data_IF_167102764345
#
_entry.id   IF_167102764345
#
_cell.length_a   1.000
_cell.length_b   1.000
_cell.length_c   1.000
_cell.angle_alpha   90.00
_cell.angle_beta   90.00
_cell.angle_gamma   90.00
#
_symmetry.space_group_name_H-M   'P 1'
#
loop_
_entity.id
_entity.type
_entity.pdbx_description
1 polymer ?
#
# COMPACT_ATOMS: atom_id res chain seq x y z
N UNK A 1 -76.80 101.14 36.70
CA UNK A 1 -76.58 100.22 34.76
C UNK A 1 -75.47 100.89 34.20
N UNK A 2 -75.41 102.35 34.32
CA UNK A 2 -73.57 102.91 34.03
C UNK A 2 -71.84 101.85 34.57
N UNK A 3 -72.30 101.58 36.29
CA UNK A 3 -70.82 100.91 36.60
C UNK A 3 -71.25 99.28 36.49
N UNK A 4 -72.24 98.44 36.32
CA UNK A 4 -72.39 96.94 35.90
C UNK A 4 -72.03 96.67 34.47
N UNK A 5 -72.08 97.44 33.36
CA UNK A 5 -71.68 97.92 32.31
C UNK A 5 -70.32 97.85 32.30
N UNK A 6 -69.44 99.19 32.65
CA UNK A 6 -68.16 99.24 33.11
C UNK A 6 -67.48 97.53 34.03
N UNK A 7 -68.23 97.00 34.59
CA UNK A 7 -68.17 95.63 35.43
C UNK A 7 -67.77 94.96 34.47
N UNK A 8 -68.77 94.35 33.64
CA UNK A 8 -68.96 93.32 32.57
C UNK A 8 -68.01 93.82 31.56
N UNK A 9 -67.70 94.80 30.95
CA UNK A 9 -66.32 95.15 30.16
C UNK A 9 -65.13 95.29 30.92
N UNK A 10 -64.60 95.43 31.88
CA UNK A 10 -63.51 94.80 32.64
C UNK A 10 -63.39 93.20 32.86
N UNK A 11 -64.36 92.43 32.60
CA UNK A 11 -64.47 91.46 32.97
C UNK A 11 -64.26 90.64 31.58
N UNK A 12 -64.76 90.82 30.78
CA UNK A 12 -64.89 90.41 29.42
C UNK A 12 -63.32 90.45 28.74
N UNK A 13 -62.98 92.41 29.45
CA UNK A 13 -60.89 92.11 28.59
C UNK A 13 -60.37 91.24 29.72
N UNK A 14 -60.46 91.12 30.80
CA UNK A 14 -59.57 90.25 31.74
C UNK A 14 -59.51 88.67 31.40
N UNK A 15 -60.90 88.40 30.84
CA UNK A 15 -60.89 87.22 30.61
C UNK A 15 -60.43 87.12 29.19
N UNK A 16 -60.60 88.16 27.93
CA UNK A 16 -60.10 87.97 26.91
C UNK A 16 -57.83 87.53 27.09
N UNK A 17 -57.59 88.73 28.14
CA UNK A 17 -55.81 88.63 28.47
C UNK A 17 -55.70 87.52 28.45
N UNK A 18 -56.79 86.87 29.99
CA UNK A 18 -56.35 85.19 30.32
C UNK A 18 -56.46 84.49 28.99
N UNK A 19 -57.47 84.29 28.35
CA UNK A 19 -57.40 83.61 27.23
C UNK A 19 -55.96 83.74 25.92
N UNK A 20 -55.72 85.41 25.92
CA UNK A 20 -54.75 85.44 25.39
C UNK A 20 -53.51 85.09 25.50
N UNK A 21 -53.04 85.29 26.69
CA UNK A 21 -52.07 84.51 27.45
C UNK A 21 -51.75 82.72 27.52
N UNK A 22 -53.44 82.41 27.76
CA UNK A 22 -53.12 80.86 28.04
C UNK A 22 -52.81 80.19 26.64
N UNK A 23 -53.42 80.44 25.37
CA UNK A 23 -53.00 80.51 23.87
C UNK A 23 -51.79 80.51 23.76
N UNK A 24 -50.90 81.60 24.11
CA UNK A 24 -49.49 81.90 23.70
C UNK A 24 -48.50 80.91 25.05
N UNK A 25 -48.98 80.69 26.35
CA UNK A 25 -48.34 79.80 26.78
C UNK A 25 -48.86 78.36 26.18
N UNK A 26 -50.03 77.77 25.84
CA UNK A 26 -49.90 76.55 24.89
C UNK A 26 -48.95 76.20 24.06
N UNK A 27 -48.92 77.62 23.20
CA UNK A 27 -48.25 77.58 21.76
C UNK A 27 -46.86 77.45 22.40
N UNK A 28 -46.32 77.96 23.07
CA UNK A 28 -44.91 78.12 23.63
C UNK A 28 -44.44 76.64 24.43
N UNK A 29 -45.11 75.74 25.07
CA UNK A 29 -45.43 74.45 25.75
C UNK A 29 -45.50 73.82 24.02
N UNK A 30 -46.00 73.93 22.99
CA UNK A 30 -46.56 72.93 22.25
C UNK A 30 -44.98 73.51 21.09
N UNK A 31 -44.04 73.92 21.02
CA UNK A 31 -42.89 74.59 20.04
C UNK A 31 -41.91 73.66 21.16
N UNK A 32 -41.85 73.86 22.60
CA UNK A 32 -40.99 73.42 23.21
C UNK A 32 -40.66 71.99 23.47
N UNK A 33 -42.03 71.21 23.56
CA UNK A 33 -42.55 69.48 23.15
C UNK A 33 -42.10 68.69 21.75
N UNK A 34 -42.22 70.04 20.79
CA UNK A 34 -41.70 69.56 18.87
C UNK A 34 -39.94 69.65 19.34
N UNK A 35 -40.04 70.52 19.67
CA UNK A 35 -37.81 70.79 19.62
C UNK A 35 -37.36 69.79 20.51
N UNK A 36 -37.88 69.37 21.69
CA UNK A 36 -37.35 67.94 22.70
C UNK A 36 -37.70 66.55 21.50
N UNK A 37 -38.72 66.31 21.20
CA UNK A 37 -39.26 65.46 20.44
C UNK A 37 -37.95 65.21 19.32
N UNK A 38 -37.58 66.69 17.98
CA UNK A 38 -35.93 66.91 17.46
C UNK A 38 -35.26 66.47 18.00
N UNK A 39 -34.60 66.62 19.05
CA UNK A 39 -33.43 66.45 19.72
C UNK A 39 -33.62 65.10 20.08
N UNK A 40 -34.82 64.09 20.48
CA UNK A 40 -34.75 63.12 20.95
C UNK A 40 -34.44 61.94 19.77
N UNK A 41 -35.25 62.51 18.76
CA UNK A 41 -35.24 61.96 17.24
C UNK A 41 -34.01 61.94 16.57
N UNK A 42 -33.03 63.23 16.97
CA UNK A 42 -31.79 63.60 16.53
C UNK A 42 -30.99 62.31 17.26
N UNK A 43 -31.07 62.04 18.29
CA UNK A 43 -30.28 61.07 19.50
C UNK A 43 -30.75 59.12 18.55
N UNK A 44 -31.77 59.24 18.36
CA UNK A 44 -32.69 58.08 18.32
C UNK A 44 -31.89 57.64 17.17
N UNK A 45 -31.37 58.35 16.14
CA UNK A 45 -30.92 57.89 14.63
C UNK A 45 -28.97 58.10 14.62
N UNK A 46 -28.99 58.67 15.47
CA UNK A 46 -27.40 58.50 16.02
C UNK A 46 -27.22 57.10 16.53
N UNK A 47 -28.31 56.50 17.65
CA UNK A 47 -27.70 55.44 18.09
C UNK A 47 -28.91 54.00 17.62
N UNK A 48 -29.38 54.32 16.33
CA UNK A 48 -29.53 53.09 15.49
C UNK A 48 -28.81 53.33 14.60
N UNK A 49 -27.93 53.99 13.82
CA UNK A 49 -27.25 54.36 13.14
C UNK A 49 -25.55 53.27 13.90
N UNK A 50 -24.99 53.50 15.26
CA UNK A 50 -24.44 53.29 15.75
C UNK A 50 -24.30 51.49 15.75
N UNK A 51 -26.10 51.24 16.37
CA UNK A 51 -26.23 49.88 16.47
C UNK A 51 -25.78 48.84 15.34
N UNK A 52 -26.51 49.82 14.55
CA UNK A 52 -26.24 49.33 12.62
C UNK A 52 -24.94 48.73 12.49
N UNK A 53 -24.27 49.44 13.15
CA UNK A 53 -22.47 49.55 12.62
C UNK A 53 -21.88 48.20 13.58
N UNK A 54 -22.85 48.34 14.79
CA UNK A 54 -22.14 47.18 15.48
C UNK A 54 -22.41 45.92 15.55
N UNK A 55 -23.86 45.64 14.94
CA UNK A 55 -24.36 44.49 14.57
C UNK A 55 -23.64 43.89 13.27
N UNK A 56 -23.16 44.90 12.45
CA UNK A 56 -22.65 45.03 11.31
C UNK A 56 -20.54 44.34 11.21
N UNK A 57 -20.13 44.59 12.41
CA UNK A 57 -18.86 44.53 12.83
C UNK A 57 -19.07 43.22 13.54
N UNK A 58 -19.76 42.91 14.75
CA UNK A 58 -20.13 41.65 15.46
C UNK A 58 -20.60 40.97 14.43
N UNK A 59 -21.24 40.50 13.43
CA UNK A 59 -21.42 39.66 12.44
C UNK A 59 -20.26 39.10 11.73
N UNK A 60 -19.40 40.17 10.87
CA UNK A 60 -18.50 40.28 10.67
C UNK A 60 -17.31 39.70 11.11
N UNK A 61 -17.44 40.04 12.62
CA UNK A 61 -16.10 39.22 13.49
C UNK A 61 -16.46 37.81 13.79
N UNK A 62 -17.70 37.84 13.88
CA UNK A 62 -18.05 36.44 14.39
C UNK A 62 -17.35 35.53 13.11
N UNK A 63 -17.97 36.04 11.66
CA UNK A 63 -17.89 34.87 10.73
C UNK A 63 -16.72 34.82 10.19
N UNK A 64 -15.47 35.82 10.38
CA UNK A 64 -14.33 36.04 9.96
C UNK A 64 -13.53 35.33 11.10
N UNK A 65 -13.60 35.22 12.61
CA UNK A 65 -13.22 33.85 13.40
C UNK A 65 -13.67 32.35 13.79
N UNK A 66 -14.63 32.51 12.76
CA UNK A 66 -14.99 31.20 13.14
C UNK A 66 -14.48 29.70 11.44
N UNK A 67 -14.21 31.52 10.53
CA UNK A 67 -13.73 30.70 9.18
C UNK A 67 -11.78 30.51 9.41
N UNK A 68 -11.67 31.84 10.32
CA UNK A 68 -10.11 31.45 10.60
C UNK A 68 -9.85 30.32 11.44
N UNK A 69 -11.01 29.88 12.44
CA UNK A 69 -10.43 29.06 13.68
C UNK A 69 -10.98 27.83 12.91
N UNK A 70 -12.06 27.55 11.81
CA UNK A 70 -12.11 26.67 11.11
C UNK A 70 -10.99 25.89 9.67
N UNK A 71 -10.30 27.13 9.49
CA UNK A 71 -9.22 27.15 8.36
C UNK A 71 -7.89 26.94 9.62
N UNK A 72 -7.78 26.80 10.67
CA UNK A 72 -6.57 26.75 11.81
C UNK A 72 -6.44 25.11 12.04
N UNK A 73 -8.00 24.83 12.55
CA UNK A 73 -8.22 23.27 12.65
C UNK A 73 -7.59 22.35 11.42
N UNK A 74 -8.54 22.39 10.15
CA UNK A 74 -7.85 21.96 8.54
C UNK A 74 -7.00 21.77 9.10
N UNK A 75 -5.62 22.93 8.73
CA UNK A 75 -4.28 23.18 8.59
C UNK A 75 -3.57 21.73 9.72
N UNK A 76 -4.27 21.93 10.98
CA UNK A 76 -3.59 21.40 11.76
C UNK A 76 -3.71 19.84 11.79
N UNK A 77 -4.81 19.51 11.50
CA UNK A 77 -5.05 17.97 11.05
C UNK A 77 -4.58 18.03 9.88
N UNK A 78 -4.80 18.46 8.91
CA UNK A 78 -3.68 18.54 7.73
C UNK A 78 -2.05 17.74 7.88
N UNK A 79 -1.44 19.05 8.72
CA UNK A 79 -0.05 18.60 9.36
C UNK A 79 0.03 17.61 10.36
N UNK A 80 -1.26 17.03 10.95
CA UNK A 80 -0.93 16.18 11.91
C UNK A 80 -1.09 14.73 11.21
N UNK A 81 -2.07 14.97 9.53
CA UNK A 81 -1.96 13.86 8.90
C UNK A 81 -0.80 13.26 7.92
N UNK A 82 0.00 14.30 7.53
CA UNK A 82 1.31 14.93 6.80
C UNK A 82 2.59 13.68 8.11
N UNK A 83 2.33 14.18 9.14
CA UNK A 83 3.55 13.97 10.17
C UNK A 83 3.33 12.03 10.66
N UNK A 84 1.97 11.63 10.67
CA UNK A 84 1.43 10.57 11.51
C UNK A 84 1.67 9.53 9.66
N UNK A 85 1.58 10.26 8.65
CA UNK A 85 2.33 9.09 7.47
C UNK A 85 3.37 9.19 7.29
N UNK A 86 4.38 10.22 7.17
CA UNK A 86 5.51 10.17 7.83
C UNK A 86 6.63 9.06 8.90
N UNK A 87 5.95 9.50 10.06
CA UNK A 87 6.06 8.28 10.96
C UNK A 87 5.48 6.68 10.79
N UNK A 88 4.37 6.23 10.10
CA UNK A 88 4.09 4.91 9.41
C UNK A 88 5.19 4.63 8.44
N UNK A 89 5.41 5.40 7.33
CA UNK A 89 6.12 5.08 6.54
C UNK A 89 7.75 4.44 7.43
N UNK A 90 8.03 5.20 8.29
CA UNK A 90 9.46 5.02 8.75
C UNK A 90 9.46 4.13 9.46
N UNK A 91 8.34 3.27 10.35
CA UNK A 91 8.12 2.51 10.82
C UNK A 91 8.12 0.98 10.08
N UNK A 92 7.41 1.31 8.97
CA UNK A 92 6.85 0.61 7.84
C UNK A 92 8.43 0.18 7.48
N UNK A 93 9.59 1.02 6.85
CA UNK A 93 10.55 0.76 6.33
C UNK A 93 11.69 0.24 7.54
N UNK A 94 11.46 0.52 8.23
CA UNK A 94 12.48 0.15 9.47
C UNK A 94 12.17 -1.36 10.14
N UNK A 95 10.49 -1.55 9.90
CA UNK A 95 10.95 -2.96 10.18
C UNK A 95 10.73 -4.14 9.15
N UNK A 96 10.26 -3.64 7.29
CA UNK A 96 10.67 -4.21 6.66
C UNK A 96 12.57 -4.36 6.22
N UNK A 97 13.12 -3.63 6.69
CA UNK A 97 14.70 -3.35 6.75
C UNK A 97 14.98 -4.97 7.57
N UNK A 98 14.18 -4.36 9.16
CA UNK A 98 14.75 -6.28 9.98
C UNK A 98 14.31 -7.38 9.35
N UNK A 99 13.38 -7.30 8.39
CA UNK A 99 12.47 -8.54 8.09
C UNK A 99 13.84 -9.34 7.13
N UNK A 100 14.07 -8.00 5.81
CA UNK A 100 15.01 -8.38 5.03
C UNK A 100 16.22 -8.89 5.82
N UNK A 101 16.97 -8.36 6.64
CA UNK A 101 17.71 -8.57 7.59
C UNK A 101 17.58 -9.90 8.07
N UNK A 102 16.93 -10.45 8.66
CA UNK A 102 16.56 -11.72 9.14
C UNK A 102 16.67 -12.62 7.90
N UNK A 103 15.54 -12.07 7.25
CA UNK A 103 15.41 -13.24 5.91
C UNK A 103 17.29 -13.71 5.27
N UNK A 104 17.68 -12.78 4.90
CA UNK A 104 19.03 -12.99 4.55
C UNK A 104 19.85 -13.82 5.39
N UNK A 105 20.11 -12.79 6.60
CA UNK A 105 21.06 -14.37 7.35
C UNK A 105 20.41 -15.72 7.32
N UNK A 106 19.07 -15.92 7.23
CA UNK A 106 18.62 -17.37 7.43
C UNK A 106 19.21 -17.88 5.90
N UNK A 107 18.76 -17.48 5.01
CA UNK A 107 19.39 -17.83 3.54
C UNK A 107 20.60 -18.08 3.29
N UNK A 108 21.87 -17.09 4.18
CA UNK A 108 22.55 -17.07 4.30
C UNK A 108 23.33 -18.25 4.75
N UNK A 109 22.61 -18.86 6.27
CA UNK A 109 23.27 -20.15 6.83
C UNK A 109 22.76 -21.12 6.33
N UNK A 110 21.42 -20.85 5.61
CA UNK A 110 20.59 -22.57 4.83
C UNK A 110 22.17 -22.46 3.79
N UNK A 111 22.39 -21.62 2.82
CA UNK A 111 23.28 -21.75 2.11
C UNK A 111 24.59 -22.19 2.49
N UNK A 112 24.96 -21.55 3.30
CA UNK A 112 26.22 -22.48 3.99
C UNK A 112 26.22 -23.88 4.24
N UNK A 113 24.88 -24.36 5.16
CA UNK A 113 24.50 -25.50 5.44
C UNK A 113 24.46 -26.46 4.29
N UNK A 114 23.99 -25.94 3.21
CA UNK A 114 23.93 -26.91 2.43
C UNK A 114 24.78 -27.19 1.30
N UNK A 115 25.68 -25.70 1.59
CA UNK A 115 27.03 -26.32 0.52
C UNK A 115 28.57 -27.41 1.14
N UNK A 116 27.94 -27.29 2.99
CA UNK A 116 28.91 -27.66 3.51
C UNK A 116 28.64 -29.51 3.69
N UNK A 117 26.93 -29.60 3.49
CA UNK A 117 26.35 -30.99 3.41
C UNK A 117 26.78 -31.69 1.75
N UNK A 118 26.88 -30.76 0.64
CA UNK A 118 26.73 -31.24 -0.73
C UNK A 118 28.50 -31.28 -0.85
N UNK A 119 29.18 -30.25 0.02
CA UNK A 119 31.03 -31.16 0.09
C UNK A 119 31.02 -32.21 0.97
N UNK A 120 30.19 -32.86 1.65
CA UNK A 120 30.49 -33.85 2.58
C UNK A 120 29.87 -35.24 1.73
N UNK A 121 28.69 -34.90 1.13
CA UNK A 121 28.30 -35.96 0.30
C UNK A 121 29.15 -36.21 -1.00
N UNK A 122 30.13 -35.22 -1.53
CA UNK A 122 30.96 -35.33 -2.64
C UNK A 122 32.33 -36.36 -2.11
N UNK A 123 32.71 -35.40 -0.87
CA UNK A 123 33.60 -37.00 -0.29
C UNK A 123 33.15 -37.81 0.01
N UNK A 124 31.97 -38.31 0.48
CA UNK A 124 31.91 -39.62 0.81
C UNK A 124 31.68 -40.22 -0.57
N UNK A 125 30.99 -40.28 -1.37
CA UNK A 125 30.84 -40.72 -2.83
C UNK A 125 32.54 -40.92 -3.23
N UNK A 126 33.06 -40.18 -2.90
CA UNK A 126 34.26 -40.12 -4.04
C UNK A 126 35.49 -41.18 -3.10
N UNK A 127 35.15 -41.16 -1.41
CA UNK A 127 35.64 -42.22 -0.90
C UNK A 127 35.06 -43.67 -1.34
N UNK A 128 33.99 -43.51 -1.12
CA UNK A 128 33.39 -45.16 -1.88
C UNK A 128 33.72 -45.31 -2.99
N UNK A 129 33.83 -44.71 -4.19
CA UNK A 129 34.16 -44.99 -5.51
C UNK A 129 35.80 -45.57 -5.30
N UNK A 130 36.63 -44.80 -4.44
CA UNK A 130 37.82 -45.40 -4.54
C UNK A 130 37.73 -46.60 -3.60
N UNK A 131 37.46 -46.95 -2.68
CA UNK A 131 37.17 -47.85 -1.89
C UNK A 131 36.91 -48.94 -3.10
N UNK A 132 35.23 -49.07 -3.78
CA UNK A 132 35.14 -49.72 -4.91
C UNK A 132 36.17 -49.84 -5.83
N UNK A 133 36.52 -49.14 -6.47
CA UNK A 133 38.01 -49.24 -6.82
C UNK A 133 39.00 -49.84 -6.72
N UNK A 134 39.04 -50.24 -5.21
CA UNK A 134 40.70 -50.60 -5.05
C UNK A 134 39.87 -52.09 -4.40
N UNK A 135 38.54 -52.25 -4.60
CA UNK A 135 37.81 -53.59 -4.00
C UNK A 135 38.51 -54.37 -5.59
N UNK A 136 37.54 -53.75 -6.56
CA UNK A 136 37.35 -54.23 -8.08
C UNK A 136 39.01 -54.36 -8.40
N UNK A 137 40.34 -54.08 -8.22
CA UNK A 137 41.54 -53.78 -8.54
C UNK A 137 42.51 -55.07 -7.92
N UNK A 138 41.76 -55.41 -6.60
CA UNK A 138 42.25 -57.01 -6.02
C UNK A 138 41.04 -57.62 -6.46
N UNK A 139 39.78 -57.64 -6.83
CA UNK A 139 39.64 -58.75 -7.32
C UNK A 139 39.97 -59.31 -8.49
N UNK A 140 40.25 -58.08 -9.57
CA UNK A 140 41.00 -58.68 -10.88
C UNK A 140 42.58 -58.69 -10.83
N UNK A 141 42.91 -58.63 -9.94
CA UNK A 141 44.50 -58.93 -9.42
C UNK A 141 44.58 -60.39 -9.12
N UNK A 142 43.35 -60.76 -8.04
CA UNK A 142 43.28 -62.41 -7.62
C UNK A 142 43.23 -63.26 -8.65
N UNK A 143 42.01 -62.82 -9.86
CA UNK A 143 41.51 -63.40 -10.72
C UNK A 143 42.53 -63.55 -12.34
N UNK A 144 43.11 -62.63 -12.60
CA UNK A 144 44.02 -62.58 -13.52
C UNK A 144 43.46 -61.54 -14.63
N UNK A 145 44.00 -61.16 -15.37
CA UNK A 145 44.08 -60.34 -16.37
C UNK A 145 43.15 -61.56 -17.83
N UNK A 146 44.67 -62.43 -17.85
CA UNK A 146 44.70 -63.55 -18.88
C UNK A 146 43.04 -64.47 -18.40
N UNK A 147 42.67 -64.81 -17.28
CA UNK A 147 41.86 -65.56 -17.02
C UNK A 147 40.55 -64.77 -17.36
N UNK A 148 40.48 -63.56 -17.21
CA UNK A 148 39.24 -62.65 -17.86
C UNK A 148 39.11 -62.44 -19.26
N UNK A 149 40.62 -62.67 -19.74
CA UNK A 149 40.32 -62.45 -21.01
C UNK A 149 39.71 -63.70 -21.94
N UNK A 150 40.56 -64.68 -21.28
CA UNK A 150 39.70 -66.12 -21.72
C UNK A 150 38.34 -66.50 -21.30
N UNK A 151 37.55 -66.00 -20.29
CA UNK A 151 36.31 -65.76 -19.71
C UNK A 151 35.23 -65.23 -20.45
N UNK A 152 36.10 -63.96 -20.87
CA UNK A 152 35.08 -62.42 -22.20
C UNK A 152 35.47 -64.00 -23.46
N UNK A 153 36.64 -64.35 -24.01
CA UNK A 153 36.68 -64.41 -24.79
C UNK A 153 36.01 -66.07 -24.98
N UNK A 154 35.52 -66.83 -23.89
CA UNK A 154 35.29 -68.07 -24.10
C UNK A 154 33.17 -68.12 -24.57
N UNK A 155 32.76 -66.83 -24.84
CA UNK A 155 31.56 -66.54 -24.89
C UNK A 155 31.23 -66.22 -26.87
N UNK A 156 32.39 -65.53 -27.51
CA UNK A 156 32.73 -65.82 -28.89
C UNK A 156 33.33 -66.78 -29.35
N UNK A 157 34.09 -67.57 -28.78
CA UNK A 157 34.83 -68.41 -29.01
C UNK A 157 34.22 -69.96 -29.40
N UNK A 158 32.96 -70.04 -28.08
CA UNK A 158 32.23 -71.19 -28.10
C UNK A 158 31.24 -71.09 -29.26
N UNK A 159 30.88 -69.72 -29.53
CA UNK A 159 29.80 -69.38 -30.03
C UNK A 159 30.43 -69.78 -31.57
N UNK A 160 31.88 -69.48 -31.57
CA UNK A 160 32.52 -69.58 -32.88
C UNK A 160 32.39 -70.87 -33.34
N UNK A 161 33.55 -72.11 -32.21
CA UNK A 161 32.97 -73.60 -32.70
C UNK A 161 31.41 -73.97 -32.28
N UNK A 162 30.50 -73.69 -31.95
CA UNK A 162 29.08 -74.04 -32.67
C UNK A 162 29.15 -73.75 -33.59
N UNK A 163 29.03 -72.65 -34.51
CA UNK A 163 29.15 -72.56 -35.87
C UNK A 163 30.23 -73.30 -36.71
N UNK A 164 30.98 -73.34 -36.28
CA UNK A 164 32.13 -74.51 -36.72
C UNK A 164 31.50 -76.30 -36.90
N UNK A 165 30.98 -76.71 -35.80
CA UNK A 165 30.96 -77.81 -35.35
C UNK A 165 29.15 -78.11 -36.50
N UNK A 166 28.31 -76.88 -36.44
CA UNK A 166 27.22 -77.01 -37.46
C UNK A 166 27.51 -76.88 -38.72
N UNK A 167 28.46 -76.47 -39.05
CA UNK A 167 29.34 -76.47 -40.96
C UNK A 167 28.44 -75.59 -41.39
N UNK A 168 28.19 -74.47 -40.57
CA UNK A 168 27.87 -72.99 -41.33
C UNK A 168 28.66 -72.33 -41.71
N UNK A 169 29.05 -72.15 -42.92
CA UNK A 169 29.69 -70.64 -43.36
C UNK A 169 28.45 -69.77 -43.44
N UNK A 170 29.19 -68.81 -42.66
CA UNK A 170 28.33 -67.18 -42.84
C UNK A 170 28.09 -67.07 -44.16
N UNK A 171 27.15 -67.44 -45.08
CA UNK A 171 26.23 -66.72 -45.87
C UNK A 171 26.14 -65.44 -46.02
N UNK A 172 26.44 -64.41 -46.55
CA UNK A 172 26.26 -62.77 -46.91
C UNK A 172 25.52 -62.83 -48.03
N UNK A 173 23.95 -63.10 -48.03
CA UNK A 173 22.59 -63.08 -48.90
C UNK A 173 23.09 -61.78 -48.91
N UNK A 174 23.57 -61.02 -50.29
CA UNK A 174 23.30 -59.32 -50.61
C UNK A 174 22.04 -59.45 -52.11
N UNK A 175 21.27 -59.32 -51.35
CA UNK A 175 19.71 -58.64 -52.32
C UNK A 175 20.37 -56.86 -52.58
N UNK A 176 19.99 -56.14 -53.49
CA UNK A 176 21.38 -54.93 -53.89
C UNK A 176 20.84 -53.80 -53.23
N UNK A 177 19.78 -54.07 -51.89
CA UNK A 177 19.80 -52.78 -50.96
C UNK A 177 19.91 -52.97 -49.88
N UNK A 178 19.86 -54.38 -49.13
CA UNK A 178 19.78 -54.20 -47.75
C UNK A 178 20.67 -55.56 -47.08
N UNK A 179 21.81 -55.43 -46.77
CA UNK A 179 22.75 -56.61 -46.60
C UNK A 179 21.91 -57.09 -45.16
N UNK A 180 21.20 -58.09 -45.64
CA UNK A 180 20.88 -59.22 -44.27
C UNK A 180 21.84 -60.06 -43.72
N UNK A 181 22.50 -59.77 -42.77
CA UNK A 181 23.20 -60.36 -42.23
C UNK A 181 22.35 -61.95 -41.59
N UNK A 182 22.47 -63.08 -41.90
CA UNK A 182 22.00 -64.08 -41.43
C UNK A 182 22.09 -64.40 -40.04
N UNK A 183 23.43 -64.10 -39.42
CA UNK A 183 23.97 -63.91 -38.00
C UNK A 183 22.47 -63.06 -37.06
N UNK A 184 22.04 -61.60 -37.24
CA UNK A 184 21.07 -60.98 -36.48
C UNK A 184 19.76 -61.92 -36.81
N UNK A 185 19.56 -62.29 -38.02
CA UNK A 185 18.18 -63.13 -38.17
C UNK A 185 18.20 -64.90 -37.35
N UNK A 186 18.70 -65.44 -37.55
CA UNK A 186 18.88 -66.41 -36.60
C UNK A 186 18.97 -66.71 -35.20
N UNK A 187 19.75 -65.38 -34.44
CA UNK A 187 19.46 -64.83 -32.87
C UNK A 187 17.95 -64.78 -32.46
N UNK A 188 17.20 -63.88 -33.63
CA UNK A 188 16.13 -63.61 -33.20
C UNK A 188 15.09 -65.05 -33.60
N UNK A 189 15.29 -66.14 -34.36
CA UNK A 189 14.49 -67.07 -34.29
C UNK A 189 14.75 -68.32 -34.16
N UNK A 190 15.78 -68.46 -33.14
CA UNK A 190 16.19 -69.27 -32.33
C UNK A 190 16.35 -68.41 -30.84
N UNK A 191 15.37 -68.49 -30.70
CA UNK A 191 14.54 -68.00 -29.38
C UNK A 191 15.88 -68.40 -27.85
N UNK A 192 16.36 -67.45 -27.47
CA UNK A 192 16.64 -67.41 -26.29
C UNK A 192 15.48 -66.27 -25.55
N UNK A 193 14.80 -66.68 -25.13
CA UNK A 193 14.13 -66.51 -24.35
C UNK A 193 14.60 -65.72 -22.90
N UNK A 194 14.83 -64.47 -23.33
CA UNK A 194 15.08 -64.09 -21.85
C UNK A 194 14.25 -62.95 -21.56
N UNK A 195 13.32 -62.58 -20.16
CA UNK A 195 12.65 -61.42 -19.43
C UNK A 195 13.62 -60.41 -19.97
#
# INVERSE_FOLDING_TARGET
MAIEITTKSQEAAARHEAERREQEAKGRLERQKIDDEAEAEKARKQLLHLQATSAAVESTGQASAEAKARAEAAKIEGEANVTQAKLKAEAQQTKTNVQLKILTQEQESEIKYKKSWNDLEIKKATELANVEATKFKSIVDAVGAKTLATISQAGPAMQAKLLAGLGLKSFMITDGNHPINLFNTAAGLIGNGQN
#
